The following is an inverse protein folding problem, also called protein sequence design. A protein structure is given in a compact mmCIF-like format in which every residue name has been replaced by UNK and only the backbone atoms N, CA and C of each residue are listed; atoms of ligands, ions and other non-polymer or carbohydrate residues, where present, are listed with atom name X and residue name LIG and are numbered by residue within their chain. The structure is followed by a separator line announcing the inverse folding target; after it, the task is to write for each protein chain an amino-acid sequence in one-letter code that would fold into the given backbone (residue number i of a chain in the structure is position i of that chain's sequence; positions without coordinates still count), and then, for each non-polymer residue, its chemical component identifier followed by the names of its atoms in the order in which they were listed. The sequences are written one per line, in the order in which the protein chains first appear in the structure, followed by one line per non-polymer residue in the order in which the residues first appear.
data_IF_979661278481
#
_entry.id   IF_979661278481
#
_cell.length_a   1.000
_cell.length_b   1.000
_cell.length_c   1.000
_cell.angle_alpha   90.00
_cell.angle_beta   90.00
_cell.angle_gamma   90.00
#
_symmetry.space_group_name_H-M   'P 1'
#
loop_
_entity.id
_entity.type
_entity.pdbx_description
1 polymer ?
#
# COMPACT_ATOMS: atom_id res chain seq x y z
N UNK A 1 48.95 -18.32 -40.05
CA UNK A 1 48.32 -19.16 -38.72
C UNK A 1 48.21 -18.09 -37.46
N UNK A 2 49.37 -17.33 -37.92
CA UNK A 2 49.65 -16.14 -36.20
C UNK A 2 48.65 -15.47 -36.04
N UNK A 3 48.12 -14.85 -37.38
CA UNK A 3 47.07 -13.81 -37.29
C UNK A 3 45.68 -14.28 -36.78
N UNK A 4 45.26 -15.44 -37.30
CA UNK A 4 44.17 -15.56 -36.61
C UNK A 4 43.57 -16.26 -35.08
N UNK A 5 44.90 -16.88 -34.40
CA UNK A 5 45.16 -17.44 -33.25
C UNK A 5 45.29 -15.73 -32.07
N UNK A 6 45.72 -15.16 -32.72
CA UNK A 6 46.24 -14.09 -32.15
C UNK A 6 44.67 -13.20 -32.03
N UNK A 7 43.66 -12.98 -33.02
CA UNK A 7 42.26 -12.36 -33.44
C UNK A 7 41.33 -13.03 -32.14
N UNK A 8 41.96 -14.46 -32.62
CA UNK A 8 40.57 -15.00 -31.44
C UNK A 8 40.76 -14.81 -30.20
N UNK A 9 42.39 -14.87 -29.70
CA UNK A 9 42.75 -14.63 -28.32
C UNK A 9 42.52 -12.94 -27.51
N UNK A 10 42.31 -11.95 -28.56
CA UNK A 10 42.12 -10.52 -28.59
C UNK A 10 40.52 -10.24 -28.59
N UNK A 11 39.54 -11.28 -28.96
CA UNK A 11 38.21 -11.03 -29.21
C UNK A 11 37.77 -12.07 -27.59
N UNK A 12 38.64 -13.21 -27.19
CA UNK A 12 38.45 -13.48 -25.82
C UNK A 12 38.71 -12.43 -24.68
N UNK A 13 39.64 -11.92 -25.22
CA UNK A 13 40.34 -11.01 -23.81
C UNK A 13 39.12 -9.96 -23.65
N UNK A 14 38.47 -9.50 -24.59
CA UNK A 14 37.50 -8.32 -24.28
C UNK A 14 36.15 -8.42 -23.77
N UNK A 15 35.57 -10.41 -23.90
CA UNK A 15 34.24 -10.75 -23.14
C UNK A 15 34.31 -10.60 -21.23
N UNK A 16 33.77 -8.94 -21.22
CA UNK A 16 33.05 -9.13 -19.72
C UNK A 16 32.44 -9.56 -19.13
N UNK A 17 32.69 -10.15 -17.95
CA UNK A 17 31.29 -10.46 -17.20
C UNK A 17 31.27 -9.54 -15.67
N UNK A 18 30.02 -9.19 -15.59
CA UNK A 18 29.64 -8.94 -13.94
C UNK A 18 29.92 -9.94 -12.83
N UNK A 19 30.80 -9.01 -11.73
CA UNK A 19 31.13 -10.16 -10.98
C UNK A 19 30.00 -10.11 -9.55
N UNK A 20 30.40 -11.49 -8.96
CA UNK A 20 29.39 -11.47 -7.93
C UNK A 20 29.46 -10.47 -7.06
N UNK A 21 29.88 -9.65 -6.49
CA UNK A 21 29.69 -8.50 -5.85
C UNK A 21 28.92 -7.47 -7.03
N UNK A 22 29.34 -6.89 -7.88
CA UNK A 22 28.69 -6.26 -8.61
C UNK A 22 27.60 -6.57 -8.72
N UNK A 23 26.61 -7.97 -9.22
CA UNK A 23 25.76 -8.40 -9.63
C UNK A 23 24.88 -8.01 -7.64
N UNK A 24 25.33 -8.42 -6.83
CA UNK A 24 25.15 -8.31 -5.12
C UNK A 24 24.35 -6.56 -4.89
N UNK A 25 25.62 -5.90 -5.33
CA UNK A 25 25.43 -4.58 -4.95
C UNK A 25 24.11 -3.61 -5.96
N UNK A 26 24.33 -4.39 -7.07
CA UNK A 26 23.53 -3.75 -8.03
C UNK A 26 21.64 -4.13 -7.60
N UNK A 27 21.77 -5.62 -7.26
CA UNK A 27 20.73 -6.22 -6.64
C UNK A 27 19.98 -5.91 -5.58
N UNK A 28 20.96 -4.89 -4.27
CA UNK A 28 20.25 -4.49 -3.12
C UNK A 28 19.69 -2.91 -4.00
N UNK A 29 20.51 -2.37 -4.85
CA UNK A 29 19.82 -0.98 -5.42
C UNK A 29 18.50 -0.99 -6.24
N UNK A 30 18.59 -1.96 -7.24
CA UNK A 30 17.97 -2.24 -8.04
C UNK A 30 16.75 -3.27 -7.49
N UNK A 31 16.77 -4.57 -6.87
CA UNK A 31 16.40 -5.57 -6.79
C UNK A 31 16.19 -6.66 -7.71
N UNK A 32 15.12 -7.69 -7.89
CA UNK A 32 15.55 -8.64 -8.68
C UNK A 32 16.07 -8.15 -10.58
N UNK A 33 14.55 -7.16 -10.84
CA UNK A 33 14.92 -6.82 -12.08
C UNK A 33 16.56 -6.57 -12.67
N UNK A 34 17.36 -5.65 -11.52
CA UNK A 34 18.57 -5.69 -12.04
C UNK A 34 19.62 -6.56 -11.59
N UNK A 35 19.56 -7.75 -10.80
CA UNK A 35 20.19 -8.96 -10.72
C UNK A 35 19.86 -9.59 -12.56
N UNK A 36 18.76 -9.65 -12.82
CA UNK A 36 18.02 -10.64 -13.62
C UNK A 36 18.61 -10.47 -15.30
N UNK A 37 18.59 -9.07 -15.85
CA UNK A 37 19.70 -8.41 -16.36
C UNK A 37 21.26 -8.91 -16.66
N UNK A 38 21.57 -8.39 -15.08
CA UNK A 38 23.68 -8.85 -15.65
C UNK A 38 24.09 -9.98 -15.12
N UNK A 39 23.07 -11.00 -15.03
CA UNK A 39 23.03 -12.36 -14.72
C UNK A 39 22.95 -13.11 -15.84
N UNK A 40 21.45 -12.40 -16.67
CA UNK A 40 21.34 -12.63 -17.75
C UNK A 40 22.08 -12.14 -18.96
N UNK A 41 22.90 -10.92 -18.71
CA UNK A 41 24.25 -10.76 -20.00
C UNK A 41 25.42 -11.66 -19.78
N UNK A 42 25.53 -11.95 -18.36
CA UNK A 42 26.91 -13.12 -18.32
C UNK A 42 26.64 -14.29 -19.45
N UNK A 43 25.47 -15.08 -18.64
CA UNK A 43 24.90 -16.04 -19.54
C UNK A 43 25.33 -15.90 -21.45
N UNK A 44 24.75 -14.65 -21.98
CA UNK A 44 25.48 -13.98 -23.06
C UNK A 44 27.02 -14.59 -23.46
N UNK A 45 27.71 -13.69 -22.32
CA UNK A 45 29.03 -13.87 -22.99
C UNK A 45 29.42 -15.45 -22.66
N UNK A 46 28.64 -16.39 -21.43
CA UNK A 46 29.14 -17.62 -21.50
C UNK A 46 28.54 -18.32 -22.64
N UNK A 47 28.42 -18.08 -23.95
CA UNK A 47 27.45 -18.42 -25.27
C UNK A 47 25.98 -19.26 -24.55
N UNK A 48 25.50 -18.96 -23.40
CA UNK A 48 24.58 -19.33 -23.34
C UNK A 48 23.32 -18.71 -23.11
N UNK A 49 22.72 -18.29 -24.28
CA UNK A 49 22.20 -17.01 -24.49
C UNK A 49 20.25 -17.31 -24.06
N UNK A 50 19.67 -18.47 -24.47
CA UNK A 50 18.80 -19.06 -24.12
C UNK A 50 18.43 -18.70 -22.57
N UNK A 51 19.12 -19.14 -21.97
CA UNK A 51 19.17 -19.16 -20.16
C UNK A 51 19.32 -17.70 -20.14
N UNK A 52 20.30 -17.05 -20.42
CA UNK A 52 19.99 -15.42 -20.72
C UNK A 52 19.13 -15.04 -20.28
N UNK A 53 18.13 -14.83 -21.77
CA UNK A 53 16.67 -14.39 -21.64
C UNK A 53 15.87 -14.88 -20.45
N UNK A 54 15.95 -16.12 -20.35
CA UNK A 54 14.95 -16.56 -19.03
C UNK A 54 15.36 -16.35 -17.81
N UNK A 55 16.75 -15.51 -17.47
CA UNK A 55 17.18 -15.13 -16.22
C UNK A 55 16.87 -13.51 -15.93
N UNK A 56 16.76 -12.82 -17.22
CA UNK A 56 16.22 -11.66 -17.49
C UNK A 56 14.43 -11.78 -17.25
N UNK A 57 14.02 -12.81 -18.03
CA UNK A 57 12.22 -12.89 -17.41
C UNK A 57 12.03 -13.07 -16.54
N UNK A 58 12.78 -14.13 -16.13
CA UNK A 58 12.69 -14.39 -14.32
C UNK A 58 12.51 -13.27 -12.86
N UNK A 59 14.11 -12.41 -13.58
CA UNK A 59 14.09 -11.26 -12.39
C UNK A 59 13.15 -10.04 -13.34
N UNK A 60 12.59 -9.89 -13.93
CA UNK A 60 11.54 -9.66 -14.15
C UNK A 60 9.91 -9.52 -13.37
N UNK A 61 9.72 -11.49 -13.74
CA UNK A 61 8.49 -11.55 -12.90
C UNK A 61 8.63 -11.83 -11.40
N UNK A 62 10.35 -11.86 -11.21
CA UNK A 62 9.97 -12.29 -9.15
C UNK A 62 9.90 -10.27 -8.62
N UNK A 63 10.52 -9.56 -9.62
CA UNK A 63 10.16 -8.13 -9.52
C UNK A 63 9.08 -7.68 -9.05
N UNK A 64 7.87 -8.71 -10.28
CA UNK A 64 6.56 -7.78 -9.83
C UNK A 64 5.54 -9.01 -9.15
N UNK A 65 6.00 -10.38 -8.38
CA UNK A 65 5.42 -11.43 -7.80
C UNK A 65 5.64 -10.33 -6.07
N UNK A 66 7.42 -9.69 -5.90
CA UNK A 66 7.74 -9.37 -4.49
C UNK A 66 6.77 -8.18 -4.61
N UNK A 67 6.89 -7.62 -5.28
CA UNK A 67 5.90 -6.13 -5.12
C UNK A 67 4.46 -6.62 -4.55
N UNK A 68 3.50 -7.24 -5.62
CA UNK A 68 2.35 -7.97 -5.66
C UNK A 68 2.62 -8.16 -4.17
N UNK A 69 3.09 -9.28 -4.08
CA UNK A 69 3.34 -9.86 -2.61
C UNK A 69 3.54 -9.08 -1.49
N UNK A 70 4.05 -8.08 -1.45
CA UNK A 70 4.28 -6.59 -0.42
C UNK A 70 2.94 -5.74 -0.27
N UNK A 71 2.31 -5.68 -1.25
CA UNK A 71 1.03 -5.11 -1.22
C UNK A 71 0.23 -5.89 -0.89
N UNK A 72 0.13 -6.87 -0.62
CA UNK A 72 -0.91 -7.97 0.16
C UNK A 72 -1.05 -8.54 1.25
N UNK A 73 0.06 -8.08 1.71
CA UNK A 73 0.50 -7.88 3.29
C UNK A 73 -0.14 -6.95 3.79
N UNK A 74 -1.17 -7.33 5.02
CA UNK A 74 -1.14 -5.63 5.79
C UNK A 74 -0.77 -5.32 7.07
N UNK A 75 -0.54 -3.86 6.87
CA UNK A 75 0.22 -3.23 7.55
C UNK A 75 0.74 -3.36 8.66
N UNK A 76 -0.14 -4.07 9.58
CA UNK A 76 0.15 -4.50 10.78
C UNK A 76 1.39 -5.78 11.03
N UNK A 77 1.00 -6.30 10.06
CA UNK A 77 2.24 -7.74 9.92
C UNK A 77 3.60 -6.94 9.03
N UNK A 78 3.41 -5.85 7.95
CA UNK A 78 4.38 -5.40 7.73
C UNK A 78 5.50 -4.67 8.53
N UNK A 79 4.62 -3.91 9.61
CA UNK A 79 5.23 -3.03 10.80
C UNK A 79 6.08 -3.65 11.32
N UNK A 80 6.11 -4.80 11.52
CA UNK A 80 6.69 -6.17 12.62
C UNK A 80 7.78 -6.48 11.84
N UNK A 81 8.08 -6.44 10.45
CA UNK A 81 9.11 -6.96 9.43
C UNK A 81 10.21 -5.96 9.20
N UNK A 82 11.55 -6.09 10.34
CA UNK A 82 12.68 -5.04 9.81
C UNK A 82 12.96 -4.65 8.13
N UNK A 83 13.05 -3.87 7.47
CA UNK A 83 12.75 -3.14 6.01
C UNK A 83 14.53 -4.08 5.35
N UNK A 84 15.17 -4.59 6.31
CA UNK A 84 16.41 -5.01 5.57
C UNK A 84 16.37 -6.44 5.14
N UNK A 85 15.22 -6.67 5.86
CA UNK A 85 15.07 -8.90 5.77
C UNK A 85 14.88 -8.66 4.66
N UNK A 86 13.68 -8.73 3.86
CA UNK A 86 13.06 -8.88 2.72
C UNK A 86 14.48 -8.73 1.66
N UNK A 87 14.78 -7.82 1.67
CA UNK A 87 16.48 -7.28 0.81
C UNK A 87 17.30 -8.62 1.10
N UNK A 88 17.90 -8.67 2.02
CA UNK A 88 18.51 -9.82 2.64
C UNK A 88 17.98 -11.54 1.78
N UNK A 89 16.97 -11.54 2.11
CA UNK A 89 16.67 -12.83 1.88
C UNK A 89 16.41 -12.92 0.12
N UNK A 90 16.03 -11.78 -0.43
CA UNK A 90 16.45 -12.07 -2.17
C UNK A 90 17.81 -11.59 -2.64
N UNK A 91 18.48 -11.22 -2.28
CA UNK A 91 20.11 -10.56 -2.51
C UNK A 91 20.57 -12.67 -1.73
N UNK A 92 20.34 -12.87 -1.01
CA UNK A 92 20.68 -14.27 -0.64
C UNK A 92 20.60 -15.42 -1.90
N UNK A 93 19.26 -15.72 -1.83
CA UNK A 93 18.88 -16.15 -3.38
C UNK A 93 19.95 -16.05 -4.27
N UNK A 94 20.02 -14.49 -4.87
CA UNK A 94 20.23 -14.87 -6.27
C UNK A 94 21.85 -14.65 -6.11
N UNK A 95 22.60 -14.68 -5.28
CA UNK A 95 23.58 -14.91 -4.87
C UNK A 95 24.12 -16.37 -5.11
N UNK A 96 23.45 -17.24 -4.17
CA UNK A 96 23.82 -18.30 -4.34
C UNK A 96 23.16 -19.14 -5.88
N UNK A 97 22.34 -18.47 -6.24
CA UNK A 97 22.13 -18.84 -7.09
C UNK A 97 23.45 -18.36 -8.82
N UNK A 98 23.55 -16.88 -8.12
CA UNK A 98 24.73 -16.81 -9.25
C UNK A 98 25.95 -17.89 -9.25
N UNK A 99 26.32 -18.30 -7.57
CA UNK A 99 27.39 -18.92 -7.31
C UNK A 99 27.21 -20.09 -7.71
N UNK A 100 26.30 -21.24 -7.60
CA UNK A 100 25.81 -22.24 -8.57
C UNK A 100 25.62 -22.60 -10.09
N UNK A 101 25.46 -21.36 -10.92
CA UNK A 101 25.16 -21.47 -12.20
C UNK A 101 26.43 -20.42 -12.80
N UNK A 102 26.76 -19.80 -12.48
CA UNK A 102 28.35 -18.88 -12.71
C UNK A 102 29.45 -18.87 -11.89
N UNK A 103 29.51 -19.63 -10.79
CA UNK A 103 31.09 -19.75 -9.95
C UNK A 103 31.72 -19.63 -10.48
N UNK A 104 32.13 -21.04 -11.27
CA UNK A 104 33.26 -21.96 -11.98
C UNK A 104 33.68 -20.64 -13.03
N UNK A 105 33.04 -20.46 -13.46
CA UNK A 105 33.46 -19.53 -14.89
C UNK A 105 33.57 -18.45 -14.45
N UNK A 106 32.83 -17.47 -13.06
CA UNK A 106 33.44 -16.13 -12.88
C UNK A 106 34.79 -16.50 -11.96
N UNK A 107 34.93 -17.67 -11.21
CA UNK A 107 36.24 -17.66 -11.04
C UNK A 107 37.08 -18.27 -12.05
N UNK A 108 37.08 -19.04 -13.13
CA UNK A 108 37.95 -19.27 -14.09
C UNK A 108 38.37 -17.91 -15.06
N UNK A 109 37.28 -16.81 -15.21
CA UNK A 109 37.47 -15.30 -15.12
C UNK A 109 38.61 -14.39 -14.99
N UNK A 110 38.54 -14.76 -13.58
CA UNK A 110 39.15 -13.95 -12.91
C UNK A 110 40.79 -14.58 -12.52
N UNK A 111 41.23 -15.57 -11.99
CA UNK A 111 42.07 -16.67 -12.45
C UNK A 111 42.94 -16.41 -13.27
N UNK A 112 42.26 -16.06 -14.78
CA UNK A 112 43.11 -15.66 -15.88
C UNK A 112 43.15 -14.29 -15.74
N UNK A 113 43.05 -13.27 -15.06
CA UNK A 113 43.41 -11.81 -15.61
C UNK A 113 42.20 -11.05 -16.12
N UNK A 114 40.92 -11.91 -15.99
CA UNK A 114 40.39 -11.16 -17.42
C UNK A 114 39.86 -9.86 -16.27
N UNK A 115 39.06 -8.87 -16.81
CA UNK A 115 38.54 -7.72 -16.55
C UNK A 115 36.92 -7.98 -16.42
N UNK A 116 36.35 -7.29 -15.46
CA UNK A 116 35.23 -7.34 -15.00
C UNK A 116 34.62 -5.69 -15.32
N UNK A 117 32.97 -6.12 -15.52
CA UNK A 117 32.41 -4.64 -15.60
C UNK A 117 32.86 -3.98 -14.33
N UNK A 118 32.87 -2.72 -14.19
CA UNK A 118 33.03 -1.84 -13.22
C UNK A 118 31.93 -1.95 -12.21
N UNK A 119 32.29 -1.72 -10.95
CA UNK A 119 31.21 -1.53 -9.75
C UNK A 119 29.95 -0.26 -10.23
N UNK A 120 30.66 1.07 -10.59
CA UNK A 120 29.82 1.86 -11.57
C UNK A 120 28.63 1.57 -12.38
N UNK A 121 29.01 0.95 -13.57
CA UNK A 121 28.21 0.48 -14.73
C UNK A 121 27.11 -0.26 -13.77
N UNK A 122 27.07 -1.42 -12.75
CA UNK A 122 26.50 -1.93 -11.88
C UNK A 122 25.41 -1.35 -10.97
N UNK A 123 26.10 -0.02 -10.75
CA UNK A 123 25.56 0.58 -9.97
C UNK A 123 24.14 1.54 -10.49
N UNK A 124 24.79 1.99 -12.35
CA UNK A 124 23.77 2.67 -13.08
C UNK A 124 22.73 1.79 -13.56
N UNK A 125 23.18 0.02 -13.43
CA UNK A 125 22.05 -0.49 -14.01
C UNK A 125 20.79 -0.69 -12.91
N UNK A 126 21.88 -0.90 -11.27
CA UNK A 126 20.89 -0.98 -10.46
C UNK A 126 19.56 0.61 -10.21
N UNK A 127 20.41 1.52 -10.46
CA UNK A 127 19.59 2.93 -10.52
C UNK A 127 18.48 2.69 -11.86
N UNK A 128 18.52 2.46 -12.71
CA UNK A 128 17.77 1.94 -14.22
C UNK A 128 16.51 1.28 -13.83
N UNK A 129 17.16 0.22 -12.71
CA UNK A 129 15.97 -0.76 -12.41
C UNK A 129 15.20 -0.06 -11.55
N UNK A 130 15.57 0.33 -10.36
CA UNK A 130 15.00 1.69 -9.96
C UNK A 130 13.77 2.26 -9.92
N UNK A 131 14.31 2.82 -11.16
CA UNK A 131 13.51 4.05 -11.66
C UNK A 131 12.36 3.35 -12.96
N UNK A 132 12.85 2.17 -13.27
CA UNK A 132 11.59 1.78 -14.05
C UNK A 132 10.51 1.01 -12.99
N UNK A 133 10.87 0.96 -11.85
CA UNK A 133 10.16 0.24 -10.61
C UNK A 133 9.51 1.40 -10.00
N UNK A 134 9.96 2.37 -9.99
CA UNK A 134 9.44 3.55 -9.64
C UNK A 134 8.39 4.29 -10.63
N UNK A 135 8.41 3.90 -11.73
CA UNK A 135 7.24 4.53 -12.71
C UNK A 135 6.48 3.73 -12.97
N UNK A 136 6.13 2.27 -12.08
CA UNK A 136 5.53 1.73 -12.48
C UNK A 136 4.59 1.63 -11.11
N UNK A 137 4.88 1.57 -10.14
CA UNK A 137 4.62 2.08 -8.38
C UNK A 137 3.86 3.56 -8.93
N UNK A 138 4.38 4.17 -9.50
CA UNK A 138 3.82 5.75 -9.31
C UNK A 138 2.69 5.43 -10.52
N UNK A 139 2.70 5.17 -11.47
CA UNK A 139 1.62 4.93 -12.30
C UNK A 139 0.40 3.99 -11.68
N UNK A 140 0.93 3.35 -10.82
CA UNK A 140 -0.03 2.63 -10.49
C UNK A 140 -1.19 3.69 -9.17
N UNK A 141 -0.40 4.08 -8.19
CA UNK A 141 -0.90 5.19 -7.63
C UNK A 141 -1.75 6.25 -7.83
N UNK A 142 -0.65 6.40 -8.92
CA UNK A 142 -1.76 7.79 -9.67
C UNK A 142 -2.88 7.51 -10.70
N UNK A 143 -3.13 6.09 -10.91
CA UNK A 143 -4.24 5.74 -11.70
C UNK A 143 -5.33 5.50 -10.30
N UNK A 144 -4.62 4.95 -9.34
CA UNK A 144 -6.00 4.90 -8.24
C UNK A 144 -6.38 5.69 -7.81
N UNK A 145 -5.75 6.61 -7.21
CA UNK A 145 -5.96 8.13 -6.86
C UNK A 145 -6.37 9.11 -7.79
N UNK A 146 -6.25 8.64 -9.35
CA UNK A 146 -7.36 9.83 -10.26
C UNK A 146 -8.62 9.37 -10.31
N UNK A 147 -9.02 8.08 -9.37
CA UNK A 147 -10.08 7.46 -9.54
C UNK A 147 -11.80 8.76 -9.17
N UNK A 148 -12.45 8.93 -9.97
CA UNK A 148 -13.50 10.20 -8.94
C UNK A 148 -14.09 9.64 -8.02
N UNK A 149 -14.51 8.42 -7.67
CA UNK A 149 -14.83 7.81 -6.50
C UNK A 149 -14.45 8.53 -5.42
N UNK A 150 -12.82 9.39 -5.49
CA UNK A 150 -12.66 9.50 -4.18
C UNK A 150 -13.10 11.01 -3.68
N UNK A 151 -13.52 11.42 -5.16
CA UNK A 151 -13.89 13.06 -5.06
C UNK A 151 -15.51 13.18 -4.71
N UNK A 152 -16.23 11.99 -5.19
CA UNK A 152 -17.50 11.57 -4.75
C UNK A 152 -17.26 11.51 -3.10
N UNK A 153 -16.87 10.24 -1.95
CA UNK A 153 -16.30 9.91 -1.17
C UNK A 153 -15.95 11.25 -0.13
N UNK A 154 -14.69 12.39 -0.56
CA UNK A 154 -14.72 13.14 0.01
C UNK A 154 -15.84 14.01 0.54
N UNK A 155 -16.73 14.45 -0.61
CA UNK A 155 -17.66 15.55 -1.09
C UNK A 155 -18.91 15.24 0.21
N UNK A 156 -19.22 13.71 0.05
CA UNK A 156 -20.08 13.44 0.74
C UNK A 156 -20.04 12.90 2.31
N UNK A 157 -18.69 13.00 2.38
CA UNK A 157 -17.94 12.94 4.05
C UNK A 157 -18.13 14.03 4.77
N UNK A 158 -17.65 15.18 4.02
CA UNK A 158 -18.18 16.91 4.43
C UNK A 158 -19.37 17.12 4.63
N UNK A 159 -19.98 16.40 3.80
CA UNK A 159 -22.21 16.79 4.04
C UNK A 159 -22.21 15.79 5.57
N UNK A 160 -21.60 14.72 5.75
CA UNK A 160 -21.77 13.79 6.97
C UNK A 160 -21.64 14.82 7.65
N UNK A 161 -20.05 15.29 8.04
CA UNK A 161 -19.35 15.96 9.61
C UNK A 161 -20.15 17.40 9.56
N UNK A 162 -20.49 18.33 8.69
CA UNK A 162 -21.46 19.18 8.81
C UNK A 162 -22.55 19.16 9.26
N UNK A 163 -23.47 17.99 8.90
CA UNK A 163 -24.75 17.07 9.72
C UNK A 163 -24.35 17.06 11.15
N UNK A 164 -23.14 16.29 11.28
CA UNK A 164 -23.30 15.92 12.94
C UNK A 164 -22.88 17.71 13.50
N UNK A 165 -21.89 18.13 13.10
CA UNK A 165 -21.71 19.43 13.54
C UNK A 165 -22.83 20.59 14.37
N UNK A 166 -24.15 20.43 13.51
CA UNK A 166 -25.04 21.08 13.53
C UNK A 166 -25.83 20.54 14.58
N UNK A 167 -25.73 19.03 14.47
CA UNK A 167 -26.87 18.17 15.29
C UNK A 167 -26.19 18.20 17.04
N UNK A 168 -24.88 18.08 16.74
CA UNK A 168 -24.26 17.90 18.55
C UNK A 168 -24.92 19.65 19.32
N UNK A 169 -24.66 20.65 18.53
CA UNK A 169 -24.69 22.24 18.95
C UNK A 169 -26.37 22.04 19.80
N UNK A 170 -27.28 21.08 19.42
CA UNK A 170 -28.55 20.69 20.39
C UNK A 170 -28.23 20.61 22.03
N UNK A 171 -27.07 19.90 22.16
CA UNK A 171 -26.55 19.84 23.92
C UNK A 171 -25.78 21.18 24.08
N UNK A 172 -25.61 21.94 23.52
CA UNK A 172 -24.73 23.32 24.22
C UNK A 172 -26.26 24.37 24.39
N UNK A 173 -27.53 23.71 23.99
CA UNK A 173 -28.80 24.74 24.16
C UNK A 173 -29.64 24.10 25.03
N UNK A 174 -29.25 22.92 25.78
CA UNK A 174 -30.53 21.83 26.25
C UNK A 174 -31.46 22.32 27.91
N UNK A 175 -30.37 22.76 28.05
CA UNK A 175 -30.41 23.76 29.67
C UNK A 175 -31.05 25.13 29.53
N UNK A 176 -31.35 25.68 28.52
CA UNK A 176 -31.48 26.91 28.25
C UNK A 176 -32.95 27.54 27.12
N UNK A 177 -33.27 26.25 26.66
CA UNK A 177 -34.25 26.00 26.15
C UNK A 177 -35.78 25.21 26.62
N UNK A 178 -36.80 25.82 26.69
CA UNK A 178 -38.13 25.18 26.88
C UNK A 178 -38.41 23.98 25.91
N UNK A 179 -38.93 22.92 26.95
CA UNK A 179 -39.09 21.07 26.84
C UNK A 179 -39.78 21.23 24.91
N UNK A 180 -40.75 22.31 24.75
CA UNK A 180 -41.54 22.30 23.12
C UNK A 180 -41.17 22.49 21.82
N UNK A 181 -39.46 23.83 22.25
CA UNK A 181 -38.33 24.49 21.56
C UNK A 181 -37.57 23.21 21.22
N UNK A 182 -37.06 22.28 22.43
CA UNK A 182 -36.42 21.66 22.49
C UNK A 182 -36.66 20.39 21.43
N UNK A 183 -38.18 20.23 21.25
CA UNK A 183 -38.66 18.90 20.47
C UNK A 183 -38.82 19.01 19.21
N UNK A 184 -38.99 20.15 19.11
CA UNK A 184 -39.42 21.13 17.65
C UNK A 184 -37.65 20.73 16.95
N UNK A 185 -36.71 21.64 17.49
CA UNK A 185 -35.60 21.17 17.10
C UNK A 185 -34.97 19.79 16.86
N UNK A 186 -35.27 18.63 17.55
CA UNK A 186 -35.12 17.50 17.56
C UNK A 186 -36.07 17.10 16.43
N UNK A 187 -36.94 17.21 16.49
CA UNK A 187 -37.90 16.78 14.99
C UNK A 187 -37.43 17.20 13.65
N UNK A 188 -37.35 18.67 13.56
CA UNK A 188 -36.94 19.40 12.57
C UNK A 188 -35.30 19.11 11.84
N UNK A 189 -34.73 19.32 12.68
CA UNK A 189 -33.27 19.02 12.04
C UNK A 189 -32.37 17.98 12.54
N UNK A 190 -32.68 17.92 14.03
CA UNK A 190 -31.29 17.15 14.65
C UNK A 190 -31.28 15.34 13.75
N UNK A 191 -32.89 14.76 14.55
CA UNK A 191 -32.90 13.60 14.07
C UNK A 191 -32.99 13.56 12.42
N UNK A 192 -33.84 14.66 11.45
CA UNK A 192 -33.47 14.05 10.21
C UNK A 192 -32.43 14.35 9.34
N UNK A 193 -31.15 14.96 10.40
CA UNK A 193 -29.36 15.19 9.88
C UNK A 193 -28.62 13.72 10.15
N UNK A 194 -29.42 12.77 11.05
CA UNK A 194 -28.58 11.60 11.74
C UNK A 194 -28.95 11.00 10.49
N UNK A 195 -31.00 10.65 10.20
CA UNK A 195 -31.08 9.88 9.40
C UNK A 195 -30.24 10.19 7.51
N UNK A 196 -30.08 11.03 7.57
CA UNK A 196 -29.19 11.35 6.22
C UNK A 196 -28.20 11.57 6.52
N UNK A 197 -26.96 11.68 7.76
CA UNK A 197 -25.85 10.45 7.38
C UNK A 197 -25.72 9.15 7.64
N UNK A 198 -26.72 8.51 8.09
CA UNK A 198 -27.32 6.72 8.16
C UNK A 198 -27.41 6.57 6.25
N UNK A 199 -28.10 7.38 5.70
CA UNK A 199 -28.51 6.95 4.33
C UNK A 199 -27.05 7.68 3.32
N UNK A 200 -26.20 8.60 3.99
CA UNK A 200 -24.77 8.95 3.26
C UNK A 200 -23.88 7.46 3.67
N UNK A 201 -23.52 7.01 4.46
CA UNK A 201 -22.48 5.53 4.59
C UNK A 201 -23.66 4.94 3.68
N UNK A 202 -24.83 4.27 4.16
CA UNK A 202 -25.28 3.08 3.34
C UNK A 202 -25.09 3.67 1.91
N UNK A 203 -24.93 4.08 1.04
CA UNK A 203 -25.00 4.99 0.22
C UNK A 203 -23.77 4.59 -0.51
N UNK A 204 -22.45 5.34 0.32
CA UNK A 204 -20.85 5.34 -0.02
C UNK A 204 -20.53 4.20 0.17
N UNK A 205 -21.04 2.99 0.98
CA UNK A 205 -20.80 1.86 0.96
C UNK A 205 -21.53 0.66 -0.57
N UNK A 206 -22.41 1.37 -1.05
CA UNK A 206 -22.58 0.83 -2.43
C UNK A 206 -21.93 1.26 -3.83
N UNK A 207 -20.74 2.04 -3.45
CA UNK A 207 -19.60 2.95 -5.04
C UNK A 207 -19.06 1.88 -5.49
N UNK A 208 -18.75 1.07 -6.45
CA UNK A 208 -18.01 0.56 -7.01
C UNK A 208 -16.44 1.65 -7.06
N UNK A 209 -15.16 0.64 -6.97
CA UNK A 209 -14.09 0.92 -7.04
C UNK A 209 -13.58 1.59 -5.13
N UNK A 210 -14.55 1.45 -4.11
CA UNK A 210 -14.45 2.06 -3.36
C UNK A 210 -12.67 1.12 -2.70
N UNK A 211 -11.81 1.43 -1.86
CA UNK A 211 -11.42 0.96 -1.28
C UNK A 211 -11.41 -0.15 -0.22
N UNK A 212 -10.91 -0.95 0.15
CA UNK A 212 -11.30 -1.97 1.34
C UNK A 212 -11.08 -0.86 2.92
N UNK A 213 -10.51 -0.19 2.99
CA UNK A 213 -9.73 0.52 4.06
C UNK A 213 -10.89 1.51 4.38
N UNK A 214 -11.57 2.45 3.28
CA UNK A 214 -12.92 3.18 3.70
C UNK A 214 -14.09 2.31 3.78
N UNK A 215 -14.00 1.32 3.34
CA UNK A 215 -15.08 0.48 3.43
C UNK A 215 -15.27 0.05 4.68
N UNK A 216 -14.50 -0.35 5.45
CA UNK A 216 -13.80 -0.63 6.94
C UNK A 216 -14.35 0.35 7.68
N UNK A 217 -13.64 1.59 7.69
CA UNK A 217 -14.09 2.99 8.35
C UNK A 217 -15.51 3.17 8.01
N UNK A 218 -16.36 3.16 6.93
CA UNK A 218 -17.68 3.58 6.78
C UNK A 218 -18.75 2.41 7.77
N UNK A 219 -18.18 1.41 8.26
CA UNK A 219 -19.13 0.58 8.96
C UNK A 219 -18.56 0.73 10.65
N UNK A 220 -17.70 1.70 11.12
CA UNK A 220 -17.66 2.09 11.97
C UNK A 220 -18.08 3.47 12.23
N UNK A 221 -18.46 4.34 10.93
CA UNK A 221 -19.48 5.55 10.56
C UNK A 221 -20.98 5.07 11.00
N UNK A 222 -20.69 4.28 10.38
CA UNK A 222 -22.18 3.79 9.90
C UNK A 222 -23.19 3.46 11.58
N UNK A 223 -22.06 2.50 12.53
CA UNK A 223 -22.21 2.10 13.32
C UNK A 223 -22.28 3.00 14.63
N UNK A 224 -21.74 4.21 14.39
CA UNK A 224 -21.35 5.78 15.32
C UNK A 224 -23.12 6.10 14.95
N UNK A 225 -23.32 6.39 13.37
CA UNK A 225 -24.12 7.35 13.35
C UNK A 225 -25.80 6.87 13.84
N UNK A 226 -25.83 5.30 13.79
CA UNK A 226 -27.07 4.93 14.69
C UNK A 226 -27.30 5.04 15.84
N UNK A 227 -26.02 4.77 16.36
CA UNK A 227 -26.26 4.53 18.18
C UNK A 227 -26.51 6.26 18.17
N UNK A 228 -25.69 7.46 17.56
CA UNK A 228 -26.34 8.79 17.70
C UNK A 228 -27.66 8.91 17.56
N UNK A 229 -28.41 8.10 16.05
CA UNK A 229 -30.00 8.82 15.97
C UNK A 229 -30.48 7.74 16.46
N UNK A 230 -30.09 6.77 17.32
CA UNK A 230 -31.10 6.25 18.63
C UNK A 230 -30.95 7.22 19.61
N UNK A 231 -29.89 7.58 20.21
CA UNK A 231 -29.91 8.59 21.63
C UNK A 231 -30.56 9.70 21.35
N UNK A 232 -30.77 10.28 19.68
CA UNK A 232 -31.19 11.81 20.21
C UNK A 232 -33.03 11.29 19.51
N UNK A 233 -33.78 10.13 19.56
CA UNK A 233 -34.65 9.86 19.41
C UNK A 233 -35.14 9.53 20.87
N UNK A 234 -34.04 8.40 21.88
CA UNK A 234 -34.40 8.74 22.89
C UNK A 234 -34.80 9.62 23.81
N UNK A 235 -33.70 10.63 23.70
CA UNK A 235 -33.44 12.00 24.20
C UNK A 235 -34.64 12.84 24.04
N UNK A 236 -35.63 12.91 22.76
CA UNK A 236 -36.20 13.38 22.36
C UNK A 236 -37.97 12.75 23.20
N UNK A 237 -38.10 11.06 23.08
CA UNK A 237 -38.93 10.57 24.50
C UNK A 237 -38.70 11.14 25.81
N UNK A 238 -37.76 10.86 26.50
CA UNK A 238 -37.51 11.84 27.35
C UNK A 238 -38.10 13.15 27.81
N UNK A 239 -37.58 13.57 26.90
CA UNK A 239 -38.57 15.19 27.15
C UNK A 239 -39.94 15.12 26.73
N UNK A 240 -40.43 14.55 25.90
CA UNK A 240 -41.48 14.36 25.73
C UNK A 240 -42.69 14.11 26.41
N UNK A 241 -42.33 12.99 27.51
CA UNK A 241 -42.68 11.96 28.59
C UNK A 241 -42.28 12.84 29.52
N UNK A 242 -41.46 14.02 30.20
CA UNK A 242 -41.02 14.21 31.08
C UNK A 242 -40.65 13.31 32.41
N UNK A 243 -39.83 12.39 31.55
CA UNK A 243 -39.73 11.19 32.89
C UNK A 243 -38.04 10.93 32.62
N UNK A 244 -37.61 10.72 33.84
CA UNK A 244 -36.04 9.61 33.65
C UNK A 244 -35.59 8.43 33.38
N UNK A 245 -36.91 7.57 32.87
CA UNK A 245 -37.67 6.34 32.74
C UNK A 245 -35.89 5.86 31.74
N UNK A 246 -35.51 6.55 30.82
CA UNK A 246 -34.53 6.20 29.64
C UNK A 246 -33.43 6.38 30.13
N UNK A 247 -32.88 7.32 30.88
CA UNK A 247 -31.79 7.63 31.55
C UNK A 247 -30.24 6.49 31.45
N UNK A 248 -31.07 5.02 32.32
CA UNK A 248 -30.17 4.08 32.32
C UNK A 248 -29.94 3.60 30.60
N UNK A 249 -30.86 3.99 29.87
CA UNK A 249 -30.53 3.43 28.14
C UNK A 249 -30.00 4.31 27.58
N UNK A 250 -30.32 5.58 28.02
CA UNK A 250 -29.13 6.66 27.40
C UNK A 250 -27.46 6.78 27.72
N UNK A 251 -27.16 6.61 28.80
CA UNK A 251 -25.75 5.77 29.52
C UNK A 251 -25.31 4.71 28.56
N UNK A 252 -26.23 3.52 28.85
CA UNK A 252 -25.40 2.98 27.90
C UNK A 252 -25.31 2.99 25.86
N UNK A 253 -26.10 3.69 25.71
CA UNK A 253 -25.99 4.30 24.42
C UNK A 253 -24.82 5.01 24.40
N UNK A 254 -24.58 6.50 24.98
CA UNK A 254 -23.43 6.97 25.19
C UNK A 254 -21.88 6.35 25.45
N UNK A 255 -22.37 5.22 26.12
CA UNK A 255 -20.80 4.28 26.14
C UNK A 255 -20.86 3.68 24.89
N UNK A 256 -21.84 3.03 24.14
CA UNK A 256 -21.48 2.86 22.97
C UNK A 256 -21.21 3.42 22.01
N UNK A 257 -21.39 4.84 22.09
CA UNK A 257 -21.02 5.71 21.38
C UNK A 257 -19.62 6.36 21.28
N UNK A 258 -19.10 6.28 22.84
CA UNK A 258 -17.71 6.43 23.00
C UNK A 258 -16.90 5.07 22.26
N UNK A 259 -17.26 4.03 22.64
CA UNK A 259 -16.60 3.04 22.00
C UNK A 259 -16.37 3.12 20.49
N UNK A 260 -17.38 3.40 19.56
CA UNK A 260 -17.76 3.32 18.28
C UNK A 260 -16.98 4.35 17.77
N UNK A 261 -16.96 5.99 18.86
CA UNK A 261 -15.79 7.18 18.38
C UNK A 261 -14.06 6.60 18.56
N UNK A 262 -13.80 5.54 19.68
CA UNK A 262 -12.67 4.97 19.55
C UNK A 262 -11.75 3.78 18.67
N UNK A 263 -13.26 3.68 18.27
CA UNK A 263 -12.83 2.68 16.85
C UNK A 263 -12.48 3.18 15.62
N UNK A 264 -12.82 4.49 15.48
CA UNK A 264 -12.68 5.42 14.39
C UNK A 264 -11.67 6.26 14.43
N UNK A 265 -10.78 6.33 15.57
CA UNK A 265 -9.29 7.10 15.91
C UNK A 265 -8.17 5.95 16.04
#
# INVERSE_FOLDING_TARGET
MDNIETQIAVAQKDLKLYSHRAIGGATFLGGPLASGYMIGENFKVLNQPKKGRITLILGIVSTVILFVGILMVPEEIMNKIPNIVIPAIYIAIILGLVEHTQGEALKSHKDNDHIFFSGWRAAGIGLISLLIIGIGLFGYIYYETSNPVYDIYDNTIEVFSQNETESLKFYDNIDSKDNPTLIKELDAIVIPKWEENVDIIEKLNTLDGLPSDLIEQNKALLDYSELRLQSFILIRKTIAEDTDLYDNELNILNTKIEAALNALN
#
